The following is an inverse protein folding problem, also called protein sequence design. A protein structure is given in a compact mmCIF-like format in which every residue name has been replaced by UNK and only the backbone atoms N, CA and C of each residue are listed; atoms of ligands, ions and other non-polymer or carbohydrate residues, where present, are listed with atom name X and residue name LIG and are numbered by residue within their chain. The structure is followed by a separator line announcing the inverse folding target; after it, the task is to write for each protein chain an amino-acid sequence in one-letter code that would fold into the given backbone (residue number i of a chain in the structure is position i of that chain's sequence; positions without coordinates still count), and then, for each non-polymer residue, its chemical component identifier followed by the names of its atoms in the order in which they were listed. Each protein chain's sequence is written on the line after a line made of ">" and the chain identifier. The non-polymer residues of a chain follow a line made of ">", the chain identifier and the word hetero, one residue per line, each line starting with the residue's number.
data_IF_129497443097
#
_entry.id   IF_129497443097
#
_cell.length_a   1.000
_cell.length_b   1.000
_cell.length_c   1.000
_cell.angle_alpha   90.00
_cell.angle_beta   90.00
_cell.angle_gamma   90.00
#
_symmetry.space_group_name_H-M   'P 1'
#
loop_
_entity.id
_entity.type
_entity.pdbx_description
1 polymer ?
#
# COMPACT_ATOMS: atom_id res chain seq x y z
N UNK A 1 -24.88 -14.04 -9.97
CA UNK A 1 -23.60 -14.00 -10.30
C UNK A 1 -23.11 -13.44 -8.26
N UNK A 2 -22.10 -14.57 -7.82
CA UNK A 2 -21.67 -14.24 -7.10
C UNK A 2 -20.38 -13.29 -7.44
N UNK A 3 -20.38 -12.19 -6.65
CA UNK A 3 -19.30 -11.20 -7.09
C UNK A 3 -18.14 -11.39 -6.51
N UNK A 4 -17.54 -12.34 -7.36
CA UNK A 4 -15.85 -12.79 -6.64
C UNK A 4 -15.51 -11.38 -5.99
N UNK A 5 -15.12 -11.67 -4.66
CA UNK A 5 -14.10 -10.74 -3.93
C UNK A 5 -12.43 -10.78 -4.85
N UNK A 6 -12.87 -9.08 -5.44
CA UNK A 6 -10.95 -8.72 -5.50
C UNK A 6 -10.09 -9.12 -4.48
N UNK A 7 -9.76 -10.13 -4.60
CA UNK A 7 -8.33 -9.64 -3.68
C UNK A 7 -6.90 -9.74 -4.05
N UNK A 8 -6.06 -10.03 -3.00
CA UNK A 8 -4.76 -9.05 -3.73
C UNK A 8 -4.25 -10.08 -4.44
N UNK A 9 -4.21 -10.92 -4.73
CA UNK A 9 -3.52 -12.27 -5.35
C UNK A 9 -4.14 -12.60 -7.27
N UNK A 10 -4.52 -11.55 -7.56
CA UNK A 10 -4.84 -11.20 -8.66
C UNK A 10 -3.71 -10.69 -9.45
N UNK A 11 -2.91 -9.63 -8.90
CA UNK A 11 -1.38 -9.56 -9.18
C UNK A 11 -0.54 -10.23 -8.91
N UNK A 12 -0.21 -10.65 -10.34
CA UNK A 12 1.33 -11.79 -10.36
C UNK A 12 2.25 -11.34 -10.48
N UNK A 13 2.88 -9.55 -10.94
CA UNK A 13 3.63 -8.98 -11.28
C UNK A 13 3.75 -7.46 -11.28
N UNK A 14 4.61 -7.16 -11.14
CA UNK A 14 4.70 -5.79 -11.11
C UNK A 14 4.60 -4.93 -12.43
N UNK A 15 3.41 -4.45 -12.82
CA UNK A 15 3.17 -3.50 -13.81
C UNK A 15 3.77 -2.57 -14.43
N UNK A 16 5.06 -2.50 -13.95
CA UNK A 16 5.93 -1.09 -14.87
C UNK A 16 5.87 0.38 -14.46
N UNK A 17 7.08 0.83 -14.42
CA UNK A 17 6.53 2.30 -14.08
C UNK A 17 5.95 2.89 -14.79
N UNK A 18 6.01 2.74 -16.27
CA UNK A 18 5.20 3.49 -17.38
C UNK A 18 3.78 3.32 -17.30
N UNK A 19 3.30 2.44 -16.57
CA UNK A 19 1.62 2.46 -16.74
C UNK A 19 1.21 3.00 -15.02
N UNK A 20 1.86 3.18 -14.43
CA UNK A 20 1.43 3.84 -13.10
C UNK A 20 1.76 5.37 -13.83
N UNK A 21 2.77 5.78 -14.19
CA UNK A 21 3.12 7.09 -14.39
C UNK A 21 1.86 7.60 -15.76
N UNK A 22 1.56 6.72 -16.61
CA UNK A 22 0.23 7.11 -16.97
C UNK A 22 -0.85 6.75 -16.37
N UNK A 23 -1.36 6.20 -15.48
CA UNK A 23 -2.44 6.85 -14.37
C UNK A 23 -2.45 8.49 -13.72
N UNK A 24 -1.19 8.50 -13.30
CA UNK A 24 -1.01 9.46 -12.32
C UNK A 24 -1.10 10.91 -13.48
N UNK A 25 -0.92 10.69 -14.66
CA UNK A 25 -0.84 12.00 -15.69
C UNK A 25 -1.98 12.25 -16.01
N UNK A 26 -3.36 11.33 -15.81
CA UNK A 26 -4.48 11.59 -16.54
C UNK A 26 -5.36 11.69 -15.27
N UNK A 27 -4.47 11.64 -14.27
CA UNK A 27 -4.88 12.87 -13.31
C UNK A 27 -5.55 14.21 -13.40
N UNK A 28 -6.46 14.66 -13.54
CA UNK A 28 -6.14 16.13 -13.49
C UNK A 28 -6.39 17.48 -12.28
N UNK A 29 -6.28 16.85 -11.25
CA UNK A 29 -6.26 17.57 -10.02
C UNK A 29 -4.31 16.98 -9.44
N UNK A 30 -4.13 17.78 -8.62
CA UNK A 30 -3.18 17.78 -7.95
C UNK A 30 -2.88 16.89 -6.96
N UNK A 31 -3.79 16.89 -6.09
CA UNK A 31 -4.49 15.80 -4.99
C UNK A 31 -4.63 14.72 -5.36
N UNK A 32 -5.07 14.50 -6.03
CA UNK A 32 -5.47 12.94 -7.24
C UNK A 32 -4.15 12.69 -7.88
N UNK A 33 -3.48 12.77 -8.23
CA UNK A 33 -1.61 12.54 -8.06
C UNK A 33 -1.21 12.15 -6.92
N UNK A 34 -0.87 12.94 -6.23
CA UNK A 34 -0.48 12.75 -5.04
C UNK A 34 -1.14 11.27 -4.14
N UNK A 35 -2.30 11.51 -4.34
CA UNK A 35 -3.21 10.01 -3.56
C UNK A 35 -3.18 9.29 -4.29
N UNK A 36 -2.90 8.79 -5.89
CA UNK A 36 -2.40 7.28 -6.73
C UNK A 36 -0.99 7.66 -5.87
N UNK A 37 -0.19 8.24 -6.62
CA UNK A 37 1.34 8.14 -5.72
C UNK A 37 1.28 7.61 -3.95
N UNK A 38 0.84 8.36 -3.21
CA UNK A 38 0.26 7.64 -1.96
C UNK A 38 -0.04 6.24 -1.53
N UNK A 39 -0.81 5.72 -2.35
CA UNK A 39 -1.64 4.44 -2.28
C UNK A 39 -0.65 3.22 -3.20
N UNK A 40 0.40 4.13 -4.20
CA UNK A 40 1.34 3.23 -4.51
C UNK A 40 2.77 2.83 -3.63
N UNK A 41 3.48 3.70 -3.42
CA UNK A 41 4.50 4.32 -2.33
C UNK A 41 4.49 3.58 -1.03
N UNK A 42 3.44 3.76 -0.69
CA UNK A 42 3.03 3.37 0.97
C UNK A 42 2.56 1.88 0.80
N UNK A 43 2.00 1.56 0.13
CA UNK A 43 1.50 0.41 0.03
C UNK A 43 -0.11 -0.42 0.94
N UNK A 44 -0.19 1.21 1.12
CA UNK A 44 -1.37 1.86 2.14
C UNK A 44 -2.76 1.10 1.98
N UNK A 45 -3.76 0.59 2.85
CA UNK A 45 -4.83 0.35 2.60
C UNK A 45 -5.85 1.80 2.32
N UNK A 46 -6.36 2.18 1.71
CA UNK A 46 -7.02 3.85 1.52
C UNK A 46 -7.29 3.95 3.18
N UNK A 47 -7.72 3.23 3.65
CA UNK A 47 -8.42 3.67 5.25
C UNK A 47 -7.13 4.20 5.50
N UNK A 48 -5.87 3.54 5.51
CA UNK A 48 -4.61 3.86 6.37
C UNK A 48 -4.24 5.36 5.41
N UNK A 49 -3.92 5.38 4.41
CA UNK A 49 -3.18 6.65 3.26
C UNK A 49 -3.94 7.47 3.70
N UNK A 50 -5.39 7.58 3.69
CA UNK A 50 -6.38 8.70 3.74
C UNK A 50 -6.29 9.85 5.81
N UNK A 51 -5.54 8.65 6.31
CA UNK A 51 -4.73 8.96 7.60
C UNK A 51 -3.81 9.82 7.97
N UNK A 52 -3.05 9.57 6.68
CA UNK A 52 -2.07 9.94 6.47
C UNK A 52 -1.53 11.32 7.03
N UNK A 53 -0.50 12.10 7.67
CA UNK A 53 -0.41 13.48 7.61
C UNK A 53 0.82 13.98 7.60
N UNK A 54 1.02 15.74 7.17
CA UNK A 54 1.96 15.93 6.40
C UNK A 54 3.33 15.81 7.73
N UNK A 55 3.29 15.34 8.72
CA UNK A 55 4.04 15.40 9.75
C UNK A 55 4.56 13.58 9.82
N UNK A 56 4.05 13.12 8.97
CA UNK A 56 4.41 11.50 8.47
C UNK A 56 5.92 11.64 7.71
N UNK A 57 5.58 12.77 7.41
CA UNK A 57 6.54 12.74 6.37
C UNK A 57 8.37 13.28 6.66
N UNK A 58 9.07 12.58 6.63
CA UNK A 58 10.49 13.09 6.69
C UNK A 58 11.46 12.80 5.51
N UNK A 59 12.05 13.95 5.04
CA UNK A 59 13.04 14.24 3.92
C UNK A 59 14.01 13.52 4.20
N UNK A 60 14.46 12.67 3.93
CA UNK A 60 16.35 12.36 4.38
C UNK A 60 17.27 11.24 3.26
N UNK A 61 17.79 12.70 2.47
CA UNK A 61 17.95 12.18 1.13
C UNK A 61 18.81 10.25 1.10
N UNK A 62 19.02 9.47 0.33
CA UNK A 62 18.12 9.52 -1.02
C UNK A 62 16.49 9.41 -0.89
N UNK A 63 15.97 9.15 0.40
CA UNK A 63 14.92 8.70 1.00
C UNK A 63 13.87 9.44 1.58
N UNK A 64 12.69 9.54 0.79
CA UNK A 64 11.07 10.07 1.86
C UNK A 64 10.86 9.33 2.76
N UNK A 65 11.03 9.66 3.89
CA UNK A 65 10.76 8.39 5.34
C UNK A 65 9.16 9.14 5.80
N UNK A 66 8.60 7.91 5.42
CA UNK A 66 6.89 7.62 6.28
C UNK A 66 7.08 7.50 7.53
N UNK A 67 7.56 7.90 8.69
CA UNK A 67 7.19 7.61 10.50
C UNK A 67 5.54 7.48 10.47
N UNK A 68 5.70 6.24 11.45
CA UNK A 68 4.32 5.96 12.37
C UNK A 68 3.28 6.28 11.31
N UNK A 69 3.15 5.93 10.52
CA UNK A 69 1.85 5.26 9.31
C UNK A 69 1.06 4.01 10.05
N UNK A 70 -0.44 4.66 10.30
CA UNK A 70 -1.33 3.74 10.95
C UNK A 70 -1.46 2.34 10.42
N UNK A 71 -1.65 1.59 11.09
CA UNK A 71 -1.48 0.19 10.85
C UNK A 71 -3.17 -0.24 10.89
N UNK A 72 -3.98 -0.26 10.17
CA UNK A 72 -5.76 -0.37 10.80
C UNK A 72 -5.52 -1.92 11.16
N UNK A 73 -7.41 -2.60 10.94
CA UNK A 73 -7.51 -3.81 10.99
C UNK A 73 -6.64 -5.08 12.12
N UNK A 74 -5.86 -4.30 13.47
CA UNK A 74 -4.89 -4.92 14.14
C UNK A 74 -6.18 -4.87 15.55
N UNK A 75 -5.98 -6.43 15.66
CA UNK A 75 -6.74 -6.89 16.96
C UNK A 75 -5.88 -7.94 17.50
N UNK A 76 -5.78 -7.96 18.59
CA UNK A 76 -5.35 -9.00 20.02
C UNK A 76 -6.47 -9.88 20.30
N UNK A 77 -6.79 -11.33 19.89
CA UNK A 77 -7.32 -11.97 21.03
C UNK A 77 -7.38 -12.02 22.31
N UNK A 78 -8.42 -11.57 23.22
CA UNK A 78 -8.18 -11.92 24.72
C UNK A 78 -9.46 -12.55 25.30
N UNK A 79 -9.48 -13.54 24.78
CA UNK A 79 -10.40 -14.85 24.87
C UNK A 79 -11.13 -15.19 23.73
N UNK A 80 -11.93 -16.07 24.69
CA UNK A 80 -13.25 -16.99 23.45
C UNK A 80 -14.61 -16.75 24.28
N UNK A 81 -15.53 -17.00 23.34
CA UNK A 81 -16.96 -17.16 23.90
C UNK A 81 -17.81 -18.32 22.81
N UNK A 82 -18.88 -19.06 23.68
CA UNK A 82 -19.32 -19.63 22.61
C UNK A 82 -21.02 -19.26 22.55
N UNK A 83 -21.25 -18.87 20.48
CA UNK A 83 -22.09 -18.56 20.27
C UNK A 83 -23.48 -19.17 20.41
N UNK A 84 -24.77 -18.56 19.44
CA UNK A 84 -25.65 -19.39 20.09
C UNK A 84 -25.96 -20.39 19.43
N UNK A 85 -24.96 -20.77 18.46
CA UNK A 85 -25.01 -22.02 17.90
C UNK A 85 -24.35 -22.90 18.54
N UNK A 86 -23.27 -22.80 20.17
CA UNK A 86 -22.64 -23.49 20.65
C UNK A 86 -21.44 -23.11 19.91
N UNK A 87 -20.94 -22.31 19.03
CA UNK A 87 -19.53 -22.50 18.21
C UNK A 87 -18.60 -21.82 18.82
N UNK A 88 -17.54 -21.65 19.18
CA UNK A 88 -16.30 -20.83 19.88
C UNK A 88 -16.14 -20.07 18.67
N UNK A 89 -16.23 -18.79 19.37
CA UNK A 89 -15.67 -16.99 19.06
C UNK A 89 -14.69 -16.54 19.54
N UNK A 90 -13.89 -15.82 18.97
CA UNK A 90 -12.72 -14.92 19.94
C UNK A 90 -13.29 -13.52 19.92
N UNK A 91 -12.85 -13.47 21.53
CA UNK A 91 -13.05 -12.12 21.69
C UNK A 91 -11.78 -11.29 21.03
N UNK A 92 -11.76 -10.16 20.75
CA UNK A 92 -11.04 -9.13 20.30
C UNK A 92 -10.95 -7.68 20.47
N UNK A 93 -9.43 -7.55 21.30
CA UNK A 93 -9.28 -5.90 21.21
C UNK A 93 -8.86 -5.35 20.06
N UNK A 94 -9.01 -3.98 19.58
CA UNK A 94 -8.36 -3.16 18.57
C UNK A 94 -6.94 -2.84 19.21
N UNK A 95 -6.35 -3.35 18.41
CA UNK A 95 -4.69 -2.77 18.92
C UNK A 95 -4.44 -1.94 17.90
N UNK A 96 -3.46 -0.70 18.54
CA UNK A 96 -3.01 0.10 17.80
C UNK A 96 -1.53 0.06 17.29
N UNK A 97 -1.33 0.08 15.96
CA UNK A 97 -0.17 -0.50 15.37
C UNK A 97 0.10 0.48 14.60
N UNK A 98 1.38 0.92 14.64
CA UNK A 98 1.77 1.89 13.24
C UNK A 98 3.34 0.88 12.22
N UNK A 99 3.87 1.77 10.96
CA UNK A 99 5.02 1.55 10.64
C UNK A 99 5.75 2.47 10.38
N UNK A 100 6.91 2.57 10.16
CA UNK A 100 8.09 3.62 9.14
C UNK A 100 8.60 2.88 8.18
N UNK A 101 9.13 3.35 7.55
CA UNK A 101 9.45 3.03 6.28
C UNK A 101 9.68 3.82 5.14
N UNK A 102 11.40 3.45 4.37
CA UNK A 102 11.42 4.52 3.53
C UNK A 102 10.73 4.60 2.52
N UNK A 103 10.80 4.92 1.26
CA UNK A 103 10.55 5.45 -0.50
C UNK A 103 11.97 6.08 -0.73
N UNK A 104 11.59 5.65 -1.76
CA UNK A 104 13.32 6.03 -2.54
C UNK A 104 13.10 7.43 -3.65
N UNK A 105 13.54 8.49 -3.38
CA UNK A 105 12.95 9.53 -3.94
C UNK A 105 13.10 9.61 -5.32
N UNK A 106 14.11 8.82 -6.08
CA UNK A 106 14.10 8.49 -7.44
C UNK A 106 13.00 7.84 -8.24
N UNK A 107 12.28 7.22 -7.34
CA UNK A 107 10.93 6.11 -7.59
C UNK A 107 9.91 7.54 -8.27
N UNK A 108 9.63 7.16 -9.53
CA UNK A 108 8.50 8.37 -10.61
C UNK A 108 7.43 8.46 -9.72
N UNK A 109 6.76 7.76 -8.71
CA UNK A 109 5.53 8.35 -8.12
C UNK A 109 6.23 9.14 -6.57
N UNK A 110 7.31 9.20 -6.22
CA UNK A 110 7.75 9.69 -5.55
C UNK A 110 7.54 11.18 -5.46
N UNK A 111 7.80 12.03 -6.84
CA UNK A 111 8.09 13.28 -7.70
C UNK A 111 6.45 14.10 -7.06
N UNK A 112 5.84 13.73 -7.59
CA UNK A 112 4.14 13.85 -7.55
C UNK A 112 3.47 13.74 -5.63
N UNK A 113 3.94 13.09 -5.18
CA UNK A 113 3.51 13.04 -3.56
C UNK A 113 4.44 13.90 -2.94
N UNK A 114 5.82 14.29 -2.97
CA UNK A 114 6.34 15.31 -2.36
C UNK A 114 6.43 16.55 -2.79
N UNK A 115 5.50 16.99 -4.11
CA UNK A 115 5.51 18.52 -4.61
C UNK A 115 3.93 18.37 -3.87
N UNK A 116 3.11 17.77 -3.58
CA UNK A 116 1.85 17.95 -2.88
C UNK A 116 2.29 18.39 -1.31
N UNK A 117 3.42 17.30 -0.63
CA UNK A 117 3.30 17.42 0.31
C UNK A 117 4.52 18.78 0.78
N UNK A 118 4.86 19.54 -0.23
CA UNK A 118 5.50 21.14 0.06
C UNK A 118 3.84 21.99 -0.16
N UNK A 119 2.97 21.75 -0.52
CA UNK A 119 2.28 22.35 -0.70
C UNK A 119 1.00 22.74 0.41
N UNK A 120 1.41 21.27 1.51
CA UNK A 120 0.74 21.33 2.90
C UNK A 120 1.43 22.01 4.04
N UNK A 121 0.70 23.02 4.80
CA UNK A 121 1.40 23.40 6.20
C UNK A 121 1.45 22.18 7.51
N UNK A 122 0.37 21.94 7.49
CA UNK A 122 0.22 21.13 7.95
C UNK A 122 -1.85 19.99 8.03
N UNK A 123 -1.36 19.02 9.22
CA UNK A 123 -2.75 18.45 8.90
C UNK A 123 -2.84 16.85 8.06
N UNK A 124 -3.67 16.62 7.78
CA UNK A 124 -4.20 15.53 6.78
C UNK A 124 -3.86 15.82 5.52
N UNK A 125 -3.22 14.52 4.55
CA UNK A 125 -2.65 15.41 2.73
C UNK A 125 -4.02 15.06 2.11
N UNK A 126 -5.23 14.52 2.77
CA UNK A 126 -6.20 14.14 2.01
C UNK A 126 -7.76 14.19 2.69
N UNK A 127 -8.41 15.13 2.20
CA UNK A 127 -9.37 15.59 2.43
C UNK A 127 -10.59 14.54 2.09
N UNK A 128 -10.61 13.73 1.83
CA UNK A 128 -11.84 12.63 1.03
C UNK A 128 -12.56 11.25 1.81
N UNK A 129 -13.33 10.80 1.65
CA UNK A 129 -13.53 9.90 1.76
C UNK A 129 -13.54 8.33 0.93
N UNK A 130 -13.67 7.32 1.37
CA UNK A 130 -12.92 5.96 0.76
C UNK A 130 -13.74 6.02 -0.43
N UNK A 131 -15.34 6.00 -0.43
CA UNK A 131 -16.04 6.05 -1.47
C UNK A 131 -15.50 6.46 -3.11
N UNK A 132 -14.90 8.33 -2.64
CA UNK A 132 -14.56 9.15 -3.27
C UNK A 132 -12.93 8.36 -4.02
N UNK A 133 -12.36 7.74 -3.19
CA UNK A 133 -11.13 7.25 -3.72
C UNK A 133 -10.95 6.33 -4.83
N UNK A 134 -11.92 5.33 -4.14
CA UNK A 134 -12.67 4.10 -5.15
C UNK A 134 -12.88 4.86 -6.60
N UNK A 135 -13.68 5.89 -6.75
CA UNK A 135 -14.22 6.43 -7.80
C UNK A 135 -13.46 7.04 -8.66
N UNK A 136 -11.84 7.76 -8.10
CA UNK A 136 -11.11 8.32 -8.91
C UNK A 136 -10.52 7.14 -9.35
N UNK A 137 -9.96 6.27 -8.52
CA UNK A 137 -9.27 4.99 -9.18
C UNK A 137 -9.87 4.49 -10.30
N UNK A 138 -11.00 4.08 -10.02
CA UNK A 138 -12.17 3.41 -11.25
C UNK A 138 -12.24 4.21 -12.26
N UNK A 139 -12.30 5.54 -12.43
CA UNK A 139 -12.73 6.81 -13.45
C UNK A 139 -10.97 6.21 -14.43
N UNK A 140 -9.50 6.48 -13.84
CA UNK A 140 -8.74 5.97 -14.20
C UNK A 140 -8.51 4.35 -15.33
N UNK A 141 -8.53 3.64 -14.44
CA UNK A 141 -8.75 2.19 -15.38
C UNK A 141 -10.17 1.27 -14.53
N UNK A 142 -10.93 1.08 -15.60
CA UNK A 142 -12.44 -0.10 -14.60
C UNK A 142 -11.44 -1.78 -14.24
N UNK A 143 -10.13 -1.72 -14.20
CA UNK A 143 -9.61 -2.88 -13.53
C UNK A 143 -9.26 -2.76 -12.55
N UNK A 144 -8.31 -1.52 -12.21
CA UNK A 144 -7.62 -1.24 -11.33
C UNK A 144 -8.71 -1.34 -9.41
N UNK A 145 -8.58 -1.01 -8.40
CA UNK A 145 -9.03 -0.94 -7.22
C UNK A 145 -7.41 -0.28 -6.16
N UNK A 146 -8.23 0.02 -5.20
CA UNK A 146 -7.04 1.05 -4.21
C UNK A 146 -6.22 0.02 -3.62
N UNK A 147 -6.75 -1.28 -3.48
CA UNK A 147 -5.80 -2.77 -2.95
C UNK A 147 -4.76 -3.35 -3.86
N UNK A 148 -5.11 -2.68 -5.13
CA UNK A 148 -4.47 -3.52 -6.41
C UNK A 148 -2.83 -2.70 -6.12
N UNK A 149 -3.08 -1.38 -5.88
CA UNK A 149 -1.43 -0.46 -5.44
C UNK A 149 -0.78 -1.13 -4.72
N UNK A 150 -1.71 -1.67 -3.66
CA UNK A 150 -0.75 -1.93 -2.26
C UNK A 150 0.14 -3.66 -3.12
N UNK A 151 -0.80 -3.85 -4.02
CA UNK A 151 -0.32 -5.18 -4.29
C UNK A 151 1.07 -5.44 -5.59
N UNK A 152 0.70 -3.73 -6.04
CA UNK A 152 1.81 -3.52 -6.78
C UNK A 152 2.93 -2.91 -6.40
N UNK A 153 3.15 -2.25 -5.40
CA UNK A 153 3.98 -1.85 -4.46
C UNK A 153 4.80 -3.33 -3.91
N UNK A 154 3.76 -4.44 -3.51
CA UNK A 154 4.84 -5.54 -2.89
C UNK A 154 5.28 -6.45 -4.47
N UNK A 155 4.42 -6.66 -4.87
CA UNK A 155 5.17 -6.89 -6.76
C UNK A 155 6.88 -6.13 -6.83
N UNK A 156 6.67 -4.62 -6.92
CA UNK A 156 7.89 -3.71 -7.58
C UNK A 156 9.30 -3.96 -6.25
N UNK A 157 8.57 -3.77 -5.17
CA UNK A 157 9.80 -3.89 -4.00
C UNK A 157 10.82 -5.55 -3.69
N UNK A 158 9.51 -6.68 -4.44
CA UNK A 158 10.57 -7.74 -4.98
C UNK A 158 11.12 -7.84 -5.70
N UNK A 159 10.93 -7.63 -6.93
CA UNK A 159 11.02 -7.45 -8.41
C UNK A 159 12.53 -6.25 -8.36
N UNK A 160 12.29 -5.24 -7.99
CA UNK A 160 13.77 -4.62 -8.39
C UNK A 160 14.30 -4.08 -6.85
N UNK A 161 13.64 -4.64 -5.94
CA UNK A 161 14.80 -4.37 -4.91
C UNK A 161 15.33 -5.71 -4.23
N UNK A 162 14.61 -7.14 -4.74
CA UNK A 162 14.88 -7.63 -4.24
C UNK A 162 14.30 -8.31 -2.80
N UNK A 163 13.41 -7.62 -2.48
CA UNK A 163 12.52 -7.78 -0.99
C UNK A 163 12.07 -9.09 -0.88
N UNK A 164 12.50 -9.76 0.34
CA UNK A 164 12.10 -11.34 0.50
C UNK A 164 10.70 -11.48 1.56
N UNK A 165 10.41 -12.07 1.82
CA UNK A 165 9.41 -12.78 2.90
C UNK A 165 9.66 -11.81 3.77
N UNK A 166 10.38 -11.76 4.98
CA UNK A 166 10.35 -10.81 6.28
C UNK A 166 10.40 -9.25 5.68
N UNK A 167 11.48 -8.76 4.97
CA UNK A 167 11.42 -7.41 4.16
C UNK A 167 10.04 -6.93 3.79
N UNK A 168 9.46 -7.80 3.06
CA UNK A 168 7.57 -7.60 2.87
C UNK A 168 6.79 -7.41 4.14
N UNK A 169 6.95 -8.62 5.16
CA UNK A 169 6.67 -8.00 6.30
C UNK A 169 6.43 -6.92 7.32
N UNK A 170 7.95 -6.69 6.91
CA UNK A 170 8.30 -5.30 8.00
C UNK A 170 7.86 -3.70 7.31
N UNK A 171 7.96 -3.95 6.27
CA UNK A 171 7.15 -3.02 5.33
C UNK A 171 6.13 -2.85 5.38
N UNK A 172 5.35 -4.06 5.14
CA UNK A 172 4.23 -3.70 5.41
C UNK A 172 3.30 -3.95 6.21
N UNK A 173 4.07 -4.21 7.76
CA UNK A 173 3.56 -4.90 8.59
C UNK A 173 2.50 -5.94 8.56
N UNK A 174 2.75 -7.00 8.05
CA UNK A 174 1.69 -8.25 7.76
C UNK A 174 1.79 -9.18 8.62
N UNK A 175 0.83 -9.85 9.29
CA UNK A 175 0.39 -10.74 10.54
C UNK A 175 0.98 -12.01 9.60
N UNK A 176 0.86 -12.65 8.28
CA UNK A 176 0.26 -13.42 7.51
C UNK A 176 1.46 -13.61 6.71
N UNK A 177 2.52 -14.77 7.14
CA UNK A 177 3.67 -15.01 6.32
C UNK A 177 3.20 -15.59 4.86
N UNK A 178 1.40 -16.32 4.55
CA UNK A 178 1.47 -16.70 3.11
C UNK A 178 0.87 -15.13 2.57
N UNK A 179 0.38 -13.85 2.79
CA UNK A 179 0.71 -13.01 2.01
C UNK A 179 1.71 -12.57 1.04
N UNK A 180 2.72 -12.28 2.53
CA UNK A 180 4.20 -12.43 1.67
C UNK A 180 4.65 -12.87 1.06
N UNK A 181 5.12 -14.20 1.10
CA UNK A 181 5.13 -15.22 0.11
C UNK A 181 4.58 -15.03 -1.34
N UNK A 182 2.90 -15.07 -1.54
CA UNK A 182 2.21 -14.63 -2.67
C UNK A 182 3.21 -13.48 -3.43
N UNK A 183 3.82 -12.41 -2.66
CA UNK A 183 4.84 -11.29 -3.76
C UNK A 183 6.15 -11.42 -3.78
N UNK A 184 6.79 -12.41 -2.65
CA UNK A 184 8.18 -12.82 -2.70
C UNK A 184 8.30 -13.89 -3.66
N UNK A 185 7.54 -14.55 -4.38
CA UNK A 185 7.82 -15.68 -5.25
C UNK A 185 7.89 -14.87 -6.55
N UNK A 186 9.25 -14.78 -6.50
CA UNK A 186 10.03 -14.07 -8.15
C UNK A 186 9.80 -14.51 -9.14
N UNK A 187 9.16 -14.66 -9.91
CA UNK A 187 9.11 -14.94 -11.35
C UNK A 187 10.34 -14.69 -12.16
N UNK A 188 10.40 -15.35 -13.13
CA UNK A 188 11.83 -15.85 -13.88
C UNK A 188 12.94 -14.23 -14.11
N UNK A 189 12.16 -13.39 -14.61
CA UNK A 189 12.92 -12.10 -14.28
C UNK A 189 13.45 -11.66 -13.48
N UNK A 190 13.01 -11.81 -11.75
CA UNK A 190 13.43 -11.77 -10.76
C UNK A 190 14.55 -12.75 -10.69
N UNK A 191 14.34 -14.28 -10.53
CA UNK A 191 15.73 -15.08 -10.56
C UNK A 191 17.26 -14.55 -11.65
N UNK A 192 16.36 -14.13 -12.88
CA UNK A 192 17.29 -13.62 -13.76
C UNK A 192 18.20 -12.35 -13.28
N UNK A 193 17.28 -11.13 -12.87
CA UNK A 193 17.87 -9.95 -12.04
C UNK A 193 19.39 -10.48 -10.52
N UNK A 194 18.62 -11.13 -9.86
CA UNK A 194 19.23 -11.89 -8.70
C UNK A 194 20.78 -12.54 -9.12
N UNK A 195 21.06 -13.21 -10.53
CA UNK A 195 22.00 -13.83 -11.28
C UNK A 195 22.83 -13.15 -11.48
N UNK A 196 22.56 -11.72 -11.88
CA UNK A 196 23.14 -10.79 -12.66
C UNK A 196 24.19 -10.33 -11.18
N UNK A 197 24.61 -11.31 -10.59
CA UNK A 197 25.82 -10.80 -9.81
C UNK A 197 26.99 -10.44 -10.14
#
# INVERSE_FOLDING_TARGET
>A
MKKTKRSVEIVESFCGWDYLVKLVEKCRREVDKALISALFETGGRVSEVLLLRKDNFIVQKPFLVVKAMPVLKRYKKIGEYKDADGRIRWRTERKIAYRTFPIHMEEPLCGPLLDYLKKIDNGKLFHMGRIQVYRIVRSLDKNIFPHWFRAQRASQLALEYGFDVHDLIDFFNWKSLQTATHYSRMGWKGLANKMKR
#
